data_IF_147140988701
#
_entry.id   IF_147140988701
#
_cell.length_a   1.000
_cell.length_b   1.000
_cell.length_c   1.000
_cell.angle_alpha   90.00
_cell.angle_beta   90.00
_cell.angle_gamma   90.00
#
_symmetry.space_group_name_H-M   'P 1'
#
loop_
_entity.id
_entity.type
_entity.pdbx_description
1 polymer ?
#
# COMPACT_ATOMS: atom_id res chain seq x y z
N UNK A 1 43.47 -6.62 -45.22
CA UNK A 1 42.10 -6.03 -44.77
C UNK A 1 42.07 -5.98 -43.52
N UNK A 2 42.79 -5.16 -42.62
CA UNK A 2 43.20 -4.69 -41.03
C UNK A 2 41.89 -4.18 -40.27
N UNK A 3 40.89 -4.37 -39.97
CA UNK A 3 39.81 -4.00 -39.36
C UNK A 3 40.41 -3.55 -38.09
N UNK A 4 41.09 -2.11 -38.26
CA UNK A 4 41.36 -2.36 -37.06
C UNK A 4 40.10 -1.90 -35.59
N UNK A 5 40.35 -2.54 -34.70
CA UNK A 5 39.80 -3.04 -33.51
C UNK A 5 39.39 -2.18 -32.72
N UNK A 6 40.18 -0.78 -32.55
CA UNK A 6 40.26 0.22 -31.83
C UNK A 6 39.41 1.63 -32.42
N UNK A 7 38.53 0.94 -33.57
CA UNK A 7 37.76 2.35 -33.40
C UNK A 7 36.60 1.32 -33.35
N UNK A 8 36.62 0.08 -33.39
CA UNK A 8 34.61 -0.47 -33.26
C UNK A 8 34.62 -0.57 -31.47
N UNK A 9 35.62 -0.56 -30.73
CA UNK A 9 34.96 -0.39 -29.78
C UNK A 9 35.26 1.24 -28.90
N UNK A 10 35.93 1.60 -29.30
CA UNK A 10 35.75 3.23 -29.51
C UNK A 10 34.04 3.62 -29.67
N UNK A 11 33.71 3.04 -30.42
CA UNK A 11 32.14 3.40 -31.11
C UNK A 11 30.83 2.67 -30.72
N UNK A 12 31.62 1.79 -29.77
CA UNK A 12 30.46 1.16 -28.77
C UNK A 12 30.57 1.76 -27.74
N UNK A 13 31.53 2.28 -27.13
CA UNK A 13 31.97 2.56 -26.22
C UNK A 13 30.81 4.10 -26.32
N UNK A 14 31.04 4.77 -27.04
CA UNK A 14 30.67 6.38 -27.57
C UNK A 14 29.49 6.15 -27.58
N UNK A 15 28.55 4.86 -28.40
CA UNK A 15 27.19 4.56 -28.20
C UNK A 15 26.69 3.88 -26.80
N UNK A 16 27.13 3.63 -26.50
CA UNK A 16 26.49 2.61 -24.93
C UNK A 16 26.59 3.98 -23.73
N UNK A 17 27.75 5.03 -24.26
CA UNK A 17 27.69 6.08 -22.57
C UNK A 17 27.72 7.13 -23.87
N UNK A 18 26.85 7.12 -24.68
CA UNK A 18 26.17 8.56 -24.72
C UNK A 18 25.17 8.73 -23.81
N UNK A 19 25.52 10.17 -23.03
CA UNK A 19 24.25 10.56 -22.60
C UNK A 19 23.41 10.63 -23.20
N UNK A 20 22.57 9.81 -23.56
CA UNK A 20 20.93 10.03 -23.42
C UNK A 20 21.06 10.45 -22.15
N UNK A 21 20.15 11.74 -22.05
CA UNK A 21 19.49 12.44 -21.15
C UNK A 21 18.91 11.07 -20.28
N UNK A 22 19.60 10.50 -19.57
CA UNK A 22 18.61 9.39 -18.59
C UNK A 22 17.38 10.25 -18.02
N UNK A 23 16.09 10.57 -19.22
CA UNK A 23 14.54 11.19 -18.45
C UNK A 23 14.88 10.59 -17.11
N UNK A 24 14.98 11.26 -16.02
CA UNK A 24 14.99 10.93 -14.68
C UNK A 24 13.89 10.31 -14.74
N UNK A 25 13.76 8.60 -14.65
CA UNK A 25 12.56 8.02 -14.74
C UNK A 25 11.81 8.51 -13.36
N UNK A 26 10.46 9.49 -14.17
CA UNK A 26 9.79 9.60 -12.74
C UNK A 26 9.21 8.80 -12.42
N UNK A 27 10.20 9.19 -10.93
CA UNK A 27 9.96 7.87 -10.17
C UNK A 27 8.21 7.73 -9.66
N UNK A 28 7.68 6.40 -10.35
CA UNK A 28 6.79 6.10 -10.01
C UNK A 28 6.30 6.48 -8.62
N UNK A 29 5.38 7.31 -7.96
CA UNK A 29 4.55 7.32 -6.54
C UNK A 29 3.81 6.58 -6.33
N UNK A 30 3.90 6.51 -5.26
CA UNK A 30 2.48 5.80 -4.93
C UNK A 30 1.11 6.32 -5.04
N UNK A 31 0.26 6.18 -5.41
CA UNK A 31 -1.12 6.73 -5.89
C UNK A 31 -1.74 7.40 -4.58
N UNK A 32 -1.83 8.66 -4.46
CA UNK A 32 -2.00 9.52 -3.42
C UNK A 32 -3.69 9.60 -2.89
N UNK A 33 -3.66 8.59 -1.98
CA UNK A 33 -4.96 8.19 -1.94
C UNK A 33 -6.06 8.97 -0.83
N UNK A 34 -5.51 10.15 -0.53
CA UNK A 34 -6.02 11.29 0.84
C UNK A 34 -7.70 11.14 0.63
N UNK A 35 -8.18 11.09 -0.40
CA UNK A 35 -9.65 10.80 -0.87
C UNK A 35 -10.20 9.24 -0.81
N UNK A 36 -9.04 8.45 -1.33
CA UNK A 36 -10.03 6.98 -2.06
C UNK A 36 -10.95 6.63 -1.14
N UNK A 37 -12.17 6.21 -2.02
CA UNK A 37 -13.71 5.91 -1.17
C UNK A 37 -13.85 4.30 -1.38
N UNK A 38 -12.31 3.67 -1.64
CA UNK A 38 -12.49 2.43 -1.52
C UNK A 38 -13.70 1.96 -2.83
N UNK A 39 -14.02 2.23 -4.17
CA UNK A 39 -15.20 2.37 -5.28
C UNK A 39 -14.60 1.13 -6.01
N UNK A 40 -13.71 0.57 -5.83
CA UNK A 40 -12.81 -0.68 -6.82
C UNK A 40 -12.78 -0.42 -8.49
N UNK A 41 -12.90 0.50 -8.78
CA UNK A 41 -12.83 1.18 -10.14
C UNK A 41 -11.43 0.96 -10.75
N UNK A 42 -10.20 1.10 -9.93
CA UNK A 42 -8.90 1.09 -10.17
C UNK A 42 -8.66 -0.47 -10.04
N UNK A 43 -9.49 -1.33 -9.68
CA UNK A 43 -9.07 -3.22 -9.63
C UNK A 43 -9.81 -3.21 -11.18
N UNK A 44 -10.65 -2.87 -11.56
CA UNK A 44 -11.66 -3.19 -12.60
C UNK A 44 -10.97 -3.03 -13.56
N UNK A 45 -9.81 -1.61 -13.91
CA UNK A 45 -9.42 -1.63 -14.85
C UNK A 45 -8.10 -1.59 -15.12
N UNK A 46 -7.69 -2.64 -13.88
CA UNK A 46 -5.97 -3.04 -13.64
C UNK A 46 -6.20 -4.29 -15.05
N UNK A 47 -5.23 -3.97 -16.04
CA UNK A 47 -4.81 -5.01 -16.60
C UNK A 47 -4.10 -6.41 -16.32
N UNK A 48 -3.55 -6.10 -15.28
CA UNK A 48 -2.49 -7.34 -14.78
C UNK A 48 -2.85 -7.36 -13.53
N UNK A 49 -4.32 -7.23 -13.05
CA UNK A 49 -5.11 -7.37 -11.45
C UNK A 49 -3.65 -7.16 -10.37
N UNK A 50 -2.90 -6.31 -10.73
CA UNK A 50 -1.75 -5.59 -9.56
C UNK A 50 -2.68 -5.10 -8.74
N UNK A 51 -3.66 -4.68 -9.02
CA UNK A 51 -4.19 -3.63 -7.70
C UNK A 51 -5.28 -4.63 -6.79
N UNK A 52 -5.06 -4.67 -5.70
CA UNK A 52 -6.18 -4.97 -4.46
C UNK A 52 -6.64 -4.02 -3.98
N UNK A 53 -8.03 -3.92 -3.02
CA UNK A 53 -8.60 -3.47 -2.20
C UNK A 53 -9.27 -4.52 -1.39
N UNK A 54 -8.46 -3.77 -0.14
CA UNK A 54 -8.87 -4.37 1.25
C UNK A 54 -10.68 -4.23 1.60
N UNK A 55 -11.28 -4.57 1.58
CA UNK A 55 -12.76 -4.36 2.67
C UNK A 55 -12.49 -5.12 3.51
N UNK A 56 -12.32 -3.94 4.55
CA UNK A 56 -12.24 -4.07 6.19
C UNK A 56 -13.70 -3.91 6.76
N UNK A 57 -14.56 -5.20 5.97
CA UNK A 57 -15.59 -5.47 7.00
C UNK A 57 -16.04 -6.32 8.12
N UNK A 58 -14.73 -6.59 9.07
CA UNK A 58 -15.23 -8.07 9.55
C UNK A 58 -15.15 -7.05 11.09
N UNK A 59 -14.60 -5.58 11.34
CA UNK A 59 -13.95 -5.42 12.61
C UNK A 59 -14.83 -4.50 13.14
N UNK A 60 -15.62 -3.80 12.38
CA UNK A 60 -16.18 -2.36 12.56
C UNK A 60 -17.94 -2.80 12.02
N UNK A 61 -18.14 -3.41 13.12
CA UNK A 61 -19.47 -3.45 13.06
C UNK A 61 -19.98 -2.97 14.80
N UNK A 62 -20.79 -2.28 14.69
CA UNK A 62 -21.34 -1.52 16.03
C UNK A 62 -22.66 -2.47 16.41
N UNK A 63 -22.56 -3.71 15.55
CA UNK A 63 -23.48 -4.61 15.78
C UNK A 63 -24.74 -4.21 16.54
N UNK A 64 -25.33 -2.68 15.70
CA UNK A 64 -26.91 -2.63 15.70
C UNK A 64 -27.86 -3.17 14.48
N UNK A 65 -27.28 -4.58 13.90
CA UNK A 65 -28.54 -4.76 13.19
C UNK A 65 -29.24 -4.24 12.08
N UNK A 66 -28.98 -3.18 11.36
CA UNK A 66 -29.61 -2.44 10.50
C UNK A 66 -29.75 -3.24 9.62
N UNK A 67 -28.65 -3.82 9.36
CA UNK A 67 -28.39 -4.44 7.60
C UNK A 67 -28.93 -5.25 7.51
N UNK A 68 -29.36 -6.23 8.54
CA UNK A 68 -29.92 -7.46 8.84
C UNK A 68 -31.69 -7.13 8.96
N UNK A 69 -32.22 -6.00 9.49
CA UNK A 69 -33.31 -5.69 9.37
C UNK A 69 -34.02 -5.22 8.16
N UNK A 70 -32.85 -4.96 7.50
CA UNK A 70 -33.41 -4.10 6.19
C UNK A 70 -33.00 -4.95 5.15
N UNK A 71 -32.60 -6.52 4.65
CA UNK A 71 -32.62 -7.20 4.11
C UNK A 71 -33.93 -8.53 4.12
N UNK A 72 -34.10 -8.27 3.03
CA UNK A 72 -35.53 -8.22 2.43
C UNK A 72 -35.65 -9.81 1.89
N UNK A 73 -34.72 -10.51 1.72
CA UNK A 73 -34.26 -11.94 1.53
C UNK A 73 -33.81 -12.67 2.70
N UNK A 74 -33.60 -11.81 3.67
CA UNK A 74 -32.73 -12.67 4.98
C UNK A 74 -30.89 -13.14 5.02
N UNK A 75 -30.79 -12.68 3.63
CA UNK A 75 -29.22 -13.26 3.22
C UNK A 75 -28.12 -13.24 3.87
N UNK A 76 -28.39 -12.01 5.16
CA UNK A 76 -27.32 -11.95 6.19
C UNK A 76 -27.57 -12.35 7.08
N UNK A 77 -26.21 -13.49 7.03
CA UNK A 77 -26.07 -14.16 8.63
C UNK A 77 -26.21 -13.45 9.64
N UNK A 78 -26.38 -14.79 11.35
CA UNK A 78 -26.79 -13.73 12.53
C UNK A 78 -24.88 -13.32 12.54
N UNK A 79 -23.82 -13.77 12.26
CA UNK A 79 -22.79 -13.39 12.49
C UNK A 79 -22.20 -11.79 11.87
N UNK A 80 -23.10 -11.36 11.08
CA UNK A 80 -23.22 -10.24 9.98
C UNK A 80 -22.44 -9.59 9.03
N UNK A 81 -21.43 -10.81 8.97
CA UNK A 81 -20.39 -10.80 8.34
C UNK A 81 -20.49 -11.60 7.34
N UNK A 82 -21.01 -12.98 7.47
CA UNK A 82 -21.42 -14.05 5.99
C UNK A 82 -22.72 -13.27 5.28
N UNK A 83 -22.73 -13.58 4.26
CA UNK A 83 -23.89 -13.75 3.14
C UNK A 83 -24.45 -14.84 2.23
N UNK A 84 -25.55 -15.21 3.04
CA UNK A 84 -25.90 -16.63 1.98
C UNK A 84 -26.40 -15.87 0.58
N UNK A 85 -25.38 -16.32 -0.48
CA UNK A 85 -25.14 -16.44 -1.66
C UNK A 85 -26.54 -16.51 -2.28
N UNK A 86 -27.27 -17.31 -1.92
CA UNK A 86 -28.56 -18.18 -2.94
C UNK A 86 -29.51 -16.99 -2.42
N UNK A 87 -29.64 -16.23 -1.45
CA UNK A 87 -30.32 -15.47 -0.94
C UNK A 87 -30.61 -14.03 -1.89
N UNK A 88 -28.82 -14.05 -2.05
CA UNK A 88 -28.68 -12.68 -2.04
C UNK A 88 -29.00 -11.81 -3.33
N UNK A 89 -29.89 -10.72 -3.40
CA UNK A 89 -30.23 -10.09 -4.83
C UNK A 89 -29.35 -9.39 -4.93
N UNK A 90 -28.17 -8.65 -4.23
CA UNK A 90 -27.47 -8.10 -4.48
C UNK A 90 -27.95 -6.39 -4.59
N UNK A 91 -29.27 -6.10 -3.57
CA UNK A 91 -30.30 -4.85 -3.75
C UNK A 91 -29.68 -3.79 -3.06
N UNK A 92 -28.43 -4.09 -1.98
CA UNK A 92 -27.70 -2.82 -1.67
C UNK A 92 -28.26 -2.49 -0.58
N UNK A 93 -29.39 -2.43 0.22
CA UNK A 93 -30.08 -2.04 0.81
C UNK A 93 -28.88 -1.78 2.19
N UNK A 94 -28.72 -2.80 3.10
CA UNK A 94 -27.47 -3.39 3.64
C UNK A 94 -26.38 -2.13 3.70
N UNK A 95 -25.92 -1.74 2.53
CA UNK A 95 -24.97 -0.38 2.32
C UNK A 95 -25.52 0.92 2.83
N UNK A 96 -26.99 1.35 2.20
CA UNK A 96 -27.62 2.71 1.99
C UNK A 96 -28.12 2.84 3.91
N UNK A 97 -28.67 1.46 4.40
CA UNK A 97 -28.76 1.61 6.03
C UNK A 97 -27.79 1.87 7.03
N UNK A 98 -26.14 1.46 6.75
CA UNK A 98 -24.79 1.20 7.20
C UNK A 98 -24.42 2.45 7.73
N UNK A 99 -24.72 2.99 9.30
CA UNK A 99 -24.16 4.35 9.71
C UNK A 99 -23.34 4.56 9.76
N UNK A 100 -22.20 3.58 9.83
CA UNK A 100 -20.46 3.66 9.99
C UNK A 100 -20.13 3.78 8.67
N UNK A 101 -19.37 5.31 8.56
CA UNK A 101 -18.77 5.49 6.83
C UNK A 101 -17.93 4.89 7.17
N UNK A 102 -17.00 5.23 5.58
CA UNK A 102 -15.66 4.34 5.24
C UNK A 102 -14.82 4.50 5.77
N UNK A 103 -14.23 3.57 6.56
CA UNK A 103 -12.50 3.09 6.70
C UNK A 103 -11.45 4.11 6.87
N UNK A 104 -11.21 5.61 7.25
CA UNK A 104 -10.36 6.55 6.90
C UNK A 104 -10.05 6.57 8.52
N UNK A 105 -10.52 6.63 9.61
CA UNK A 105 -10.79 6.90 11.14
C UNK A 105 -10.72 5.45 11.57
N UNK A 106 -10.65 4.02 11.06
CA UNK A 106 -10.86 3.14 11.91
C UNK A 106 -9.79 2.06 11.48
N UNK A 107 -8.77 2.50 10.71
CA UNK A 107 -7.43 1.64 10.69
C UNK A 107 -6.77 2.39 12.04
N UNK A 108 -6.48 1.72 12.77
CA UNK A 108 -5.54 2.11 13.86
C UNK A 108 -4.22 2.67 13.41
N UNK A 109 -4.27 3.84 13.57
CA UNK A 109 -3.36 4.83 13.66
C UNK A 109 -2.09 4.39 13.98
N UNK A 110 -1.04 4.00 13.87
CA UNK A 110 -0.08 3.12 14.55
C UNK A 110 0.82 4.90 14.94
N UNK A 111 0.71 5.14 16.21
CA UNK A 111 2.54 5.86 16.95
C UNK A 111 3.30 5.83 16.59
N UNK A 112 3.71 5.13 15.62
CA UNK A 112 5.23 5.13 14.84
C UNK A 112 5.14 4.54 14.18
N UNK A 113 6.06 5.22 13.00
CA UNK A 113 6.37 4.26 11.57
C UNK A 113 6.47 2.55 11.68
N UNK A 114 5.40 2.18 10.55
CA UNK A 114 5.57 0.88 10.59
C UNK A 114 6.54 0.09 9.65
N UNK A 115 7.32 -1.09 10.07
CA UNK A 115 8.24 -1.68 9.50
C UNK A 115 7.81 -2.77 8.25
N UNK A 116 7.60 -2.56 7.05
CA UNK A 116 6.94 -3.41 6.33
C UNK A 116 7.92 -4.90 5.81
N UNK A 117 7.47 -6.13 5.60
CA UNK A 117 8.32 -7.10 4.75
C UNK A 117 9.20 -6.80 3.90
N UNK A 118 9.57 -6.05 3.33
CA UNK A 118 10.27 -5.59 2.69
C UNK A 118 11.63 -5.23 3.17
N UNK A 119 11.53 -5.10 4.89
CA UNK A 119 12.99 -4.63 5.20
C UNK A 119 14.02 -5.72 5.58
N UNK A 120 15.01 -5.44 4.93
CA UNK A 120 16.37 -6.08 4.94
C UNK A 120 17.14 -6.46 6.10
N UNK A 121 16.26 -5.53 7.22
CA UNK A 121 17.63 -5.39 8.75
C UNK A 121 18.63 -4.55 8.57
N UNK A 122 19.17 -3.91 7.71
CA UNK A 122 20.26 -3.39 7.45
C UNK A 122 20.64 -2.31 8.10
N UNK A 123 19.80 -2.12 9.50
CA UNK A 123 20.60 -1.05 10.44
C UNK A 123 20.78 0.70 10.09
N UNK A 124 20.46 0.83 9.38
CA UNK A 124 20.52 2.43 9.03
C UNK A 124 19.77 3.27 9.24
N UNK A 125 18.68 3.06 9.72
CA UNK A 125 17.74 3.97 10.69
C UNK A 125 18.06 3.25 11.66
N UNK A 126 18.64 2.79 12.58
CA UNK A 126 19.28 2.83 14.07
C UNK A 126 20.20 3.79 13.97
N UNK A 127 21.31 3.89 13.06
CA UNK A 127 22.45 5.00 12.84
C UNK A 127 21.91 6.52 12.80
N UNK A 128 20.72 6.88 12.30
CA UNK A 128 19.90 8.16 11.78
C UNK A 128 18.98 8.45 12.55
N UNK A 129 18.46 7.27 13.47
CA UNK A 129 17.27 7.80 14.46
C UNK A 129 18.43 9.10 15.80
N UNK A 130 17.94 10.17 15.96
CA UNK A 130 17.88 10.98 17.01
C UNK A 130 18.06 10.70 17.70
N UNK A 131 16.41 9.96 18.28
CA UNK A 131 15.98 9.75 19.93
C UNK A 131 16.17 8.14 20.05
N UNK A 132 17.32 7.93 18.87
CA UNK A 132 18.13 6.44 19.50
C UNK A 132 16.59 4.92 19.91
N UNK A 133 15.42 5.47 18.99
CA UNK A 133 14.25 4.98 19.10
C UNK A 133 14.28 3.42 18.57
N UNK A 134 14.92 3.08 17.45
CA UNK A 134 15.29 2.04 16.85
C UNK A 134 16.17 1.28 16.65
N UNK A 135 15.85 -0.20 17.48
CA UNK A 135 16.84 -1.17 17.79
C UNK A 135 16.59 -2.70 17.33
N UNK A 136 17.75 -2.95 17.50
CA UNK A 136 18.02 -4.66 16.54
C UNK A 136 16.75 -5.54 18.03
N UNK A 137 15.56 -6.58 17.36
CA UNK A 137 14.87 -7.36 18.38
C UNK A 137 15.39 -8.87 18.17
N UNK A 138 15.17 -9.61 18.38
CA UNK A 138 15.17 -11.31 18.15
C UNK A 138 13.87 -11.86 18.37
N UNK A 139 13.34 -12.21 17.49
CA UNK A 139 11.92 -12.92 17.22
C UNK A 139 11.92 -14.04 17.93
N UNK A 140 10.85 -15.00 18.05
CA UNK A 140 10.66 -16.23 19.06
C UNK A 140 11.48 -16.98 17.99
N UNK A 141 12.09 -16.74 17.07
CA UNK A 141 12.79 -17.88 16.58
C UNK A 141 14.19 -17.59 16.65
N UNK A 142 14.90 -16.43 16.54
CA UNK A 142 15.46 -16.11 16.96
C UNK A 142 16.30 -15.44 15.42
N UNK A 143 15.50 -15.06 14.99
CA UNK A 143 16.10 -13.63 13.80
C UNK A 143 15.91 -12.83 14.02
N UNK A 144 17.36 -12.01 13.70
CA UNK A 144 17.30 -10.50 14.14
C UNK A 144 15.87 -9.66 13.52
N UNK A 145 15.13 -8.56 13.88
CA UNK A 145 14.09 -7.59 13.30
C UNK A 145 14.49 -6.36 13.57
N UNK A 146 14.37 -5.19 12.97
CA UNK A 146 14.37 -4.07 13.69
C UNK A 146 12.72 -3.65 14.21
N UNK A 147 13.03 -2.97 15.57
CA UNK A 147 11.63 -2.67 16.49
C UNK A 147 11.74 -1.04 16.42
N UNK A 148 11.11 -0.74 16.83
CA UNK A 148 10.76 1.05 17.16
C UNK A 148 10.32 0.93 18.68
N UNK A 149 10.98 1.43 19.47
CA UNK A 149 10.33 2.14 21.16
C UNK A 149 9.35 2.99 21.07
N UNK A 150 7.88 2.89 21.12
CA UNK A 150 6.81 4.43 20.64
C UNK A 150 6.85 5.36 21.50
N UNK A 151 7.77 5.15 22.85
CA UNK A 151 7.70 6.15 23.90
C UNK A 151 9.17 7.17 23.54
N UNK A 152 9.97 6.53 22.54
CA UNK A 152 11.27 7.60 22.15
C UNK A 152 11.31 7.62 21.18
N UNK A 153 9.78 7.32 20.42
CA UNK A 153 10.09 7.29 18.48
C UNK A 153 9.07 9.26 18.42
N UNK A 154 9.52 10.48 18.08
CA UNK A 154 8.73 11.49 17.90
C UNK A 154 7.94 11.53 16.82
N UNK A 155 8.40 10.64 15.79
CA UNK A 155 7.72 10.40 14.25
C UNK A 155 8.11 11.72 13.28
N UNK A 156 9.84 11.59 13.10
CA UNK A 156 10.60 13.24 12.75
C UNK A 156 10.68 12.13 11.27
N UNK A 157 10.17 11.39 10.84
CA UNK A 157 10.11 10.39 9.54
C UNK A 157 11.55 10.45 8.86
N UNK A 158 12.77 10.53 9.47
CA UNK A 158 14.29 10.51 9.26
C UNK A 158 14.01 9.08 8.76
N UNK A 159 13.58 8.07 9.42
CA UNK A 159 13.80 6.73 9.09
C UNK A 159 13.14 6.49 8.03
N UNK A 160 11.90 7.12 7.46
CA UNK A 160 11.27 6.55 6.39
C UNK A 160 11.97 7.55 4.98
N UNK A 161 12.40 8.12 5.18
CA UNK A 161 13.03 9.00 3.93
C UNK A 161 14.53 8.55 3.64
N UNK A 162 15.05 7.94 4.63
CA UNK A 162 16.49 7.49 4.62
C UNK A 162 16.51 5.73 3.83
N UNK A 163 15.60 5.21 4.09
CA UNK A 163 15.19 3.66 3.85
C UNK A 163 15.33 3.66 2.34
N UNK A 164 16.46 3.04 2.06
CA UNK A 164 16.96 2.69 0.72
C UNK A 164 15.76 1.57 0.05
N UNK A 165 15.24 0.61 0.90
CA UNK A 165 14.74 -0.28 0.77
C UNK A 165 12.43 -0.09 0.33
N UNK A 166 12.43 1.51 0.75
CA UNK A 166 11.03 2.17 1.05
C UNK A 166 10.02 0.96 1.65
N UNK A 167 10.96 0.55 2.87
CA UNK A 167 10.31 -0.65 3.40
C UNK A 167 9.43 -0.35 4.85
N UNK A 168 10.01 1.58 4.76
CA UNK A 168 8.94 1.86 6.57
C UNK A 168 7.79 2.72 5.95
N UNK A 169 7.28 2.92 6.51
CA UNK A 169 5.79 3.53 6.26
C UNK A 169 5.12 4.88 7.43
N UNK A 170 5.03 5.96 6.74
CA UNK A 170 4.31 6.51 8.22
C UNK A 170 3.13 5.84 8.43
N UNK A 171 2.68 6.83 9.61
CA UNK A 171 1.27 6.47 10.32
C UNK A 171 0.25 6.79 9.09
N UNK A 172 0.63 7.60 8.59
CA UNK A 172 -0.58 8.21 7.13
C UNK A 172 -0.39 7.26 5.82
N UNK A 173 0.53 6.78 5.49
CA UNK A 173 0.96 5.82 4.66
C UNK A 173 0.72 4.30 4.46
N UNK A 174 0.55 3.71 5.99
CA UNK A 174 0.51 2.74 6.66
C UNK A 174 -1.17 2.70 6.26
N UNK A 175 -2.07 3.60 6.63
CA UNK A 175 -3.26 3.69 6.72
C UNK A 175 -3.83 3.55 5.54
N UNK A 176 -3.13 4.06 4.15
CA UNK A 176 -3.45 4.18 2.66
C UNK A 176 -3.26 2.75 2.52
N UNK A 177 -1.65 2.04 2.75
CA UNK A 177 -1.63 0.59 2.14
C UNK A 177 -2.53 -0.52 2.59
N UNK A 178 -3.04 -0.07 3.88
CA UNK A 178 -4.67 -0.70 3.98
C UNK A 178 -5.73 -0.70 3.16
N UNK A 179 -5.89 0.37 2.45
CA UNK A 179 -6.89 0.15 1.26
C UNK A 179 -6.38 -0.34 0.65
N UNK A 180 -5.44 0.05 -0.42
CA UNK A 180 -5.02 -0.25 -1.90
C UNK A 180 -3.74 -0.74 -1.53
N UNK A 181 -3.70 -2.09 -1.66
CA UNK A 181 -2.13 -2.38 -2.47
C UNK A 181 -2.19 -2.74 -3.66
N UNK A 182 -0.81 -2.07 -3.87
CA UNK A 182 -0.19 -2.28 -5.48
C UNK A 182 0.87 -3.01 -5.64
N UNK A 183 0.87 -4.12 -6.12
CA UNK A 183 2.15 -5.29 -6.44
C UNK A 183 2.46 -5.01 -7.89
N UNK A 184 3.65 -4.16 -7.43
CA UNK A 184 4.69 -3.16 -8.17
C UNK A 184 4.92 -4.24 -9.58
N UNK A 185 5.49 -5.60 -9.21
CA UNK A 185 5.80 -6.26 -9.97
C UNK A 185 5.35 -6.85 -11.18
N UNK A 186 3.62 -7.18 -10.70
CA UNK A 186 2.81 -7.06 -11.35
C UNK A 186 2.48 -6.13 -12.65
N UNK A 187 2.69 -4.58 -12.03
CA UNK A 187 2.11 -3.04 -12.42
C UNK A 187 3.05 -2.81 -13.69
N UNK A 188 1.90 -2.83 -14.95
CA UNK A 188 2.89 -2.44 -16.03
C UNK A 188 2.92 -0.66 -16.62
N UNK A 189 2.40 0.07 -15.54
CA UNK A 189 2.46 1.17 -15.66
C UNK A 189 1.45 2.29 -16.50
N UNK A 190 0.11 1.39 -16.70
CA UNK A 190 -0.69 2.24 -18.01
C UNK A 190 -1.67 3.09 -17.60
N UNK A 191 -1.76 3.92 -16.34
CA UNK A 191 -2.10 4.62 -15.53
C UNK A 191 -3.90 4.14 -15.68
N UNK A 192 -4.22 3.39 -16.40
CA UNK A 192 -5.51 3.18 -16.38
C UNK A 192 -6.37 3.35 -14.88
N UNK A 193 -5.59 3.08 -14.25
CA UNK A 193 -6.70 3.30 -12.52
C UNK A 193 -6.64 4.49 -11.96
N UNK A 194 -5.37 5.13 -12.83
CA UNK A 194 -5.53 7.02 -12.22
C UNK A 194 -6.38 7.23 -13.06
N UNK A 195 -6.81 7.90 -14.57
CA UNK A 195 -7.82 7.69 -15.40
C UNK A 195 -9.31 7.73 -15.13
N UNK A 196 -10.06 6.05 -14.40
CA UNK A 196 -10.74 6.44 -13.91
C UNK A 196 -11.21 6.81 -12.71
N UNK A 197 -10.28 7.06 -12.07
CA UNK A 197 -10.47 7.43 -10.41
C UNK A 197 -11.58 8.58 -10.84
N UNK A 198 -12.85 8.63 -9.93
CA UNK A 198 -13.44 9.97 -9.37
C UNK A 198 -12.96 10.63 -8.93
N UNK A 199 -12.13 10.40 -7.97
CA UNK A 199 -11.65 11.45 -6.82
C UNK A 199 -10.26 11.71 -7.63
N UNK A 200 -9.60 11.43 -8.57
CA UNK A 200 -8.53 12.31 -9.37
C UNK A 200 -8.84 13.96 -9.24
N UNK A 201 -8.21 14.73 -8.42
CA UNK A 201 -7.95 16.21 -9.27
C UNK A 201 -7.34 16.39 -10.29
#
# INVERSE_FOLDING_TARGET
MVINKGNLLKKIFKNVFKKNEFQELKKTEHPILDNCIACSLCVKVCPTNAIKIFKFRNIICSHCGACMNVCPNNAILLDRFTIDKDKCTKCGYCALVCSIPIIKNEIPMPNTPVITNECNNCGLCITKCPNKAIYFENDEKGNCKISINPEKCENCSICIDFCPMHAMLSPADYVKSCIIKVDIDSCIFCKECEEICPMKK
#
